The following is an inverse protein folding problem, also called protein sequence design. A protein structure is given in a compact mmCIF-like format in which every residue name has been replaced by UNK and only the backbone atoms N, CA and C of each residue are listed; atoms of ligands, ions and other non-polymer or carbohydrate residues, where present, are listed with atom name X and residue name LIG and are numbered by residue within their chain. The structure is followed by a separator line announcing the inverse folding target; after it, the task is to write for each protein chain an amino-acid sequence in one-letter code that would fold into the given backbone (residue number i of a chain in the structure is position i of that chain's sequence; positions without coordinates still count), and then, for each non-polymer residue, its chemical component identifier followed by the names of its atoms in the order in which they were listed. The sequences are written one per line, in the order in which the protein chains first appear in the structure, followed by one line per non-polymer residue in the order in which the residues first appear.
data_IF_658276415745
#
_entry.id   IF_658276415745
#
_cell.length_a   1.000
_cell.length_b   1.000
_cell.length_c   1.000
_cell.angle_alpha   90.00
_cell.angle_beta   90.00
_cell.angle_gamma   90.00
#
_symmetry.space_group_name_H-M   'P 1'
#
loop_
_entity.id
_entity.type
_entity.pdbx_description
1 polymer ?
#
# COMPACT_ATOMS: atom_id res chain seq x y z
N UNK A 1 7.78 38.16 48.69
CA UNK A 1 7.53 36.88 48.34
C UNK A 1 7.18 36.94 47.11
N UNK A 2 8.15 36.28 45.96
CA UNK A 2 7.80 35.94 44.51
C UNK A 2 7.29 34.74 44.14
N UNK A 3 6.08 34.38 43.33
CA UNK A 3 5.19 33.49 43.25
C UNK A 3 6.04 32.97 42.36
N UNK A 4 6.30 31.96 42.13
CA UNK A 4 7.15 31.03 41.23
C UNK A 4 6.15 29.87 40.64
N UNK A 5 5.97 30.90 39.26
CA UNK A 5 4.84 30.18 38.85
C UNK A 5 5.30 28.51 37.64
N UNK A 6 5.39 27.36 38.18
CA UNK A 6 5.68 26.53 37.45
C UNK A 6 5.15 26.49 36.39
N UNK A 7 6.29 26.28 35.06
CA UNK A 7 5.31 25.89 34.10
C UNK A 7 5.28 24.56 33.57
N UNK A 8 4.32 24.12 33.19
CA UNK A 8 3.49 22.94 32.70
C UNK A 8 4.94 22.09 32.19
N UNK A 9 5.08 20.72 32.85
CA UNK A 9 5.69 20.10 32.11
C UNK A 9 5.44 19.41 30.40
N UNK A 10 6.24 19.91 29.78
CA UNK A 10 6.17 19.15 28.56
C UNK A 10 6.12 17.54 28.89
N UNK A 11 5.23 17.44 28.41
CA UNK A 11 4.99 15.51 28.28
C UNK A 11 5.61 15.19 27.19
N UNK A 12 6.96 14.42 27.26
CA UNK A 12 7.57 13.50 26.34
C UNK A 12 6.19 12.58 26.08
N UNK A 13 6.24 13.18 24.64
CA UNK A 13 4.97 12.44 23.64
C UNK A 13 5.46 10.76 23.74
N UNK A 14 5.20 9.90 24.37
CA UNK A 14 5.63 8.46 24.51
C UNK A 14 5.48 8.10 22.73
N UNK A 15 7.02 7.85 22.13
CA UNK A 15 6.49 7.59 21.25
C UNK A 15 5.60 5.78 20.97
N UNK A 16 5.00 6.20 20.34
CA UNK A 16 3.73 4.58 20.70
C UNK A 16 4.34 3.62 19.38
N UNK A 17 5.14 2.23 20.14
CA UNK A 17 6.14 1.67 19.46
C UNK A 17 4.75 0.70 18.42
N UNK A 18 5.34 0.67 17.33
CA UNK A 18 4.40 0.20 16.23
C UNK A 18 4.40 -1.32 16.22
N UNK A 19 3.43 -1.77 16.53
CA UNK A 19 3.11 -3.14 16.52
C UNK A 19 2.64 -3.82 15.51
N UNK A 20 1.71 -3.39 14.80
CA UNK A 20 0.84 -4.30 13.18
C UNK A 20 1.45 -2.23 12.45
N UNK A 21 1.45 -3.14 11.22
CA UNK A 21 1.49 -1.53 9.67
C UNK A 21 0.18 -2.49 8.93
N UNK A 22 -1.13 -1.42 9.32
CA UNK A 22 -1.97 -2.00 7.88
C UNK A 22 -2.17 -1.00 7.26
N UNK A 23 -2.38 0.71 7.73
CA UNK A 23 -2.80 1.88 7.47
C UNK A 23 -2.10 2.63 7.26
N UNK A 24 -2.01 4.40 6.98
CA UNK A 24 -1.30 5.48 7.09
C UNK A 24 -1.59 5.38 8.75
N UNK A 25 -2.41 5.31 9.30
CA UNK A 25 -3.04 5.93 10.36
C UNK A 25 -1.88 4.78 11.93
N UNK A 26 -1.49 3.81 11.10
CA UNK A 26 -0.23 3.09 11.81
C UNK A 26 0.79 3.70 12.10
N UNK A 27 1.62 4.80 11.06
CA UNK A 27 2.61 5.30 10.59
C UNK A 27 3.03 6.24 12.02
N UNK A 28 1.80 6.85 12.79
CA UNK A 28 2.65 7.88 13.12
C UNK A 28 2.58 9.13 12.81
N UNK A 29 4.00 9.68 13.47
CA UNK A 29 3.92 10.92 12.91
C UNK A 29 4.39 11.31 11.25
N UNK A 30 3.76 11.63 10.32
CA UNK A 30 4.11 11.00 8.87
C UNK A 30 5.50 12.62 8.57
N UNK A 31 5.57 13.17 9.27
CA UNK A 31 7.24 14.16 8.66
C UNK A 31 7.76 13.41 9.31
N UNK A 32 8.09 12.94 10.63
CA UNK A 32 9.28 12.06 10.74
C UNK A 32 9.43 10.67 10.16
N UNK A 33 8.50 10.21 9.63
CA UNK A 33 8.23 8.67 9.00
C UNK A 33 9.34 9.66 7.29
N UNK A 34 9.06 10.48 6.80
CA UNK A 34 9.63 10.99 5.72
C UNK A 34 10.90 11.26 6.18
N UNK A 35 10.93 12.23 7.01
CA UNK A 35 12.64 12.54 7.34
C UNK A 35 13.19 11.32 7.14
N UNK A 36 13.19 9.81 7.97
CA UNK A 36 13.72 8.65 8.35
C UNK A 36 13.54 7.88 6.64
N UNK A 37 12.63 7.95 5.87
CA UNK A 37 12.94 7.45 4.58
C UNK A 37 13.71 8.27 4.02
N UNK A 38 14.03 9.53 3.79
CA UNK A 38 15.13 10.41 2.98
C UNK A 38 16.58 9.77 3.68
N UNK A 39 16.36 10.08 4.86
CA UNK A 39 17.65 9.54 5.80
C UNK A 39 18.47 7.94 4.96
N UNK A 40 17.20 6.62 5.22
CA UNK A 40 17.94 5.55 4.79
C UNK A 40 17.81 5.80 3.31
N UNK A 41 17.32 6.66 2.13
CA UNK A 41 17.79 6.25 1.10
C UNK A 41 18.73 6.97 0.63
N UNK A 42 19.68 8.08 1.56
CA UNK A 42 21.34 8.48 1.59
C UNK A 42 21.76 7.31 2.02
N UNK A 43 21.59 7.18 3.02
CA UNK A 43 22.40 5.39 3.87
C UNK A 43 21.60 4.37 3.61
N UNK A 44 21.02 3.32 2.94
CA UNK A 44 20.58 1.96 3.14
C UNK A 44 20.99 1.06 4.00
N UNK A 45 22.21 1.37 4.19
CA UNK A 45 22.34 0.31 5.62
C UNK A 45 22.85 0.90 7.16
N UNK A 46 21.98 2.08 7.06
CA UNK A 46 22.68 2.72 8.50
C UNK A 46 22.43 1.80 9.66
N UNK A 47 20.65 1.15 9.57
CA UNK A 47 20.30 0.40 10.55
C UNK A 47 20.64 -0.65 10.28
N UNK A 48 21.89 -1.31 9.93
CA UNK A 48 21.86 -3.24 9.28
C UNK A 48 21.87 -3.35 10.84
N UNK A 49 22.54 -3.23 11.74
CA UNK A 49 22.18 -3.87 13.26
C UNK A 49 21.10 -3.99 13.93
N UNK A 50 20.19 -3.15 13.36
CA UNK A 50 18.71 -3.63 14.30
C UNK A 50 18.02 -4.49 14.07
N UNK A 51 17.72 -5.49 12.81
CA UNK A 51 17.67 -6.68 12.69
C UNK A 51 18.22 -7.63 12.62
N UNK A 52 19.57 -7.19 13.52
CA UNK A 52 20.38 -8.37 13.47
C UNK A 52 19.72 -9.67 14.49
N UNK A 53 20.40 -11.23 14.28
CA UNK A 53 19.86 -12.21 14.69
C UNK A 53 17.75 -11.97 14.67
N UNK A 54 17.30 -10.91 13.92
CA UNK A 54 15.87 -11.10 13.71
C UNK A 54 15.42 -12.02 12.07
N UNK A 55 14.64 -12.76 12.39
CA UNK A 55 13.70 -13.22 11.42
C UNK A 55 12.59 -12.47 10.89
N UNK A 56 12.30 -12.09 9.07
CA UNK A 56 11.38 -11.61 8.42
C UNK A 56 10.68 -13.25 7.88
N UNK A 57 9.24 -13.07 8.18
CA UNK A 57 8.56 -14.16 7.39
C UNK A 57 7.50 -13.66 6.21
N UNK A 58 7.69 -13.60 5.24
CA UNK A 58 6.97 -12.87 4.11
C UNK A 58 6.24 -13.62 3.81
N UNK A 59 4.74 -13.72 3.66
CA UNK A 59 3.52 -15.10 3.58
C UNK A 59 2.53 -14.24 2.31
N UNK A 60 2.90 -15.25 1.10
CA UNK A 60 2.31 -14.84 -0.24
C UNK A 60 1.15 -15.88 -0.77
N UNK A 61 0.13 -15.57 -0.47
CA UNK A 61 -1.21 -15.97 -0.81
C UNK A 61 -1.27 -15.97 -2.11
N UNK A 62 -1.16 -14.48 -2.68
CA UNK A 62 -0.61 -13.91 -4.16
C UNK A 62 0.63 -13.51 -4.49
N UNK A 63 0.96 -14.23 -6.08
CA UNK A 63 2.15 -13.76 -6.72
C UNK A 63 2.71 -12.14 -6.60
N UNK A 64 3.59 -11.97 -6.52
CA UNK A 64 3.99 -10.60 -6.44
C UNK A 64 5.64 -10.48 -7.54
N UNK A 65 6.08 -9.80 -8.04
CA UNK A 65 7.64 -9.34 -8.38
C UNK A 65 8.32 -8.47 -7.37
N UNK A 66 7.54 -6.81 -7.30
CA UNK A 66 7.95 -5.97 -6.77
C UNK A 66 8.16 -5.97 -5.22
N UNK A 67 6.89 -6.42 -4.84
CA UNK A 67 6.51 -6.66 -3.22
C UNK A 67 7.56 -8.02 -2.69
N UNK A 68 7.86 -8.88 -3.68
CA UNK A 68 9.02 -9.99 -3.41
C UNK A 68 10.06 -9.27 -3.06
N UNK A 69 10.59 -8.61 -4.18
CA UNK A 69 11.81 -8.24 -4.36
C UNK A 69 12.15 -6.64 -3.49
N UNK A 70 11.32 -6.09 -3.20
CA UNK A 70 11.19 -4.70 -2.17
C UNK A 70 11.48 -4.89 -1.21
N UNK A 71 10.22 -5.79 -0.49
CA UNK A 71 10.69 -6.12 0.95
C UNK A 71 11.84 -7.06 1.45
N UNK A 72 11.75 -8.15 0.77
CA UNK A 72 12.98 -8.49 0.76
C UNK A 72 14.21 -7.96 1.05
N UNK A 73 14.73 -7.32 0.27
CA UNK A 73 15.43 -6.18 -0.01
C UNK A 73 16.03 -5.13 1.27
N UNK A 74 14.46 -4.78 1.26
CA UNK A 74 14.42 -3.87 2.95
C UNK A 74 15.14 -4.72 3.79
N UNK A 75 14.46 -6.26 4.58
CA UNK A 75 14.47 -6.80 5.24
C UNK A 75 16.28 -7.06 5.52
N UNK A 76 16.96 -7.56 4.47
CA UNK A 76 18.32 -7.41 4.32
C UNK A 76 18.97 -6.14 4.40
N UNK A 77 18.66 -4.75 4.15
CA UNK A 77 19.48 -3.88 4.87
C UNK A 77 19.32 -3.63 5.97
N UNK A 78 18.50 -3.96 6.65
CA UNK A 78 18.66 -3.68 8.49
C UNK A 78 18.80 -4.76 8.85
N UNK A 79 18.86 -6.31 7.89
CA UNK A 79 20.46 -6.89 8.95
C UNK A 79 19.59 -8.11 9.25
N UNK A 80 18.51 -8.25 8.97
CA UNK A 80 17.24 -9.45 9.16
C UNK A 80 17.50 -10.66 8.38
N UNK A 81 17.41 -11.88 8.53
CA UNK A 81 17.40 -13.12 7.88
C UNK A 81 15.81 -12.86 7.11
N UNK A 82 15.78 -13.45 6.00
CA UNK A 82 14.44 -13.23 5.37
C UNK A 82 13.84 -14.51 4.88
N UNK A 83 12.69 -14.59 5.35
CA UNK A 83 12.32 -16.30 4.55
C UNK A 83 11.08 -15.61 4.26
N UNK A 84 10.86 -16.15 2.27
CA UNK A 84 9.43 -15.98 1.97
C UNK A 84 9.11 -17.20 1.66
N UNK A 85 7.55 -17.43 2.10
CA UNK A 85 6.99 -18.54 1.84
C UNK A 85 5.38 -17.78 0.98
N UNK A 86 5.30 -18.64 -0.81
CA UNK A 86 4.72 -19.06 -1.28
C UNK A 86 3.78 -19.78 -0.58
N UNK A 87 2.26 -19.89 -0.08
CA UNK A 87 1.11 -20.73 0.75
C UNK A 87 0.70 -22.12 -0.65
N UNK A 88 0.79 -21.47 -2.08
CA UNK A 88 0.30 -21.96 -2.85
C UNK A 88 1.39 -22.64 -4.09
N UNK A 89 2.58 -22.93 -3.58
CA UNK A 89 3.81 -23.04 -4.50
C UNK A 89 4.72 -24.24 -3.24
N UNK A 90 4.92 -23.17 -2.30
CA UNK A 90 5.95 -23.55 -1.05
C UNK A 90 6.00 -24.68 0.39
N UNK A 91 4.62 -24.32 -0.10
CA UNK A 91 3.91 -25.70 0.93
C UNK A 91 2.43 -25.85 0.62
N UNK A 92 2.03 -27.04 1.76
CA UNK A 92 0.67 -27.88 1.25
C UNK A 92 -0.54 -26.21 1.01
N UNK A 93 -1.92 -26.93 0.47
CA UNK A 93 -3.05 -25.64 0.34
C UNK A 93 -3.22 -25.54 2.43
N UNK A 94 -3.49 -24.49 2.28
CA UNK A 94 -4.46 -24.17 3.62
C UNK A 94 -6.09 -23.94 3.57
N UNK A 95 -6.31 -24.90 4.58
CA UNK A 95 -8.08 -24.06 4.76
C UNK A 95 -8.13 -22.73 5.13
N UNK A 96 -8.88 -21.94 5.39
CA UNK A 96 -8.96 -20.87 5.53
C UNK A 96 -10.52 -20.37 6.38
N UNK A 97 -11.61 -21.74 5.90
CA UNK A 97 -12.66 -21.48 6.54
C UNK A 97 -13.21 -22.16 8.02
N UNK A 98 -13.53 -21.91 9.03
CA UNK A 98 -13.85 -22.19 9.86
C UNK A 98 -15.20 -23.28 10.11
N UNK A 99 -15.08 -24.67 11.03
CA UNK A 99 -16.51 -25.24 10.52
C UNK A 99 -16.28 -26.40 9.81
N UNK A 100 -15.36 -26.45 8.78
CA UNK A 100 -14.85 -27.15 7.79
C UNK A 100 -14.90 -28.72 8.29
N UNK A 101 -15.37 -29.68 7.39
CA UNK A 101 -14.96 -31.25 7.75
C UNK A 101 -13.32 -31.26 6.27
N UNK A 102 -12.30 -31.53 7.20
CA UNK A 102 -11.14 -31.21 5.80
C UNK A 102 -10.52 -32.49 5.42
N UNK A 103 -11.57 -33.03 4.71
CA UNK A 103 -11.73 -34.22 4.12
C UNK A 103 -11.39 -33.83 2.51
N UNK A 104 -10.74 -32.96 2.32
CA UNK A 104 -10.35 -32.17 0.93
C UNK A 104 -8.74 -32.50 0.33
N UNK A 105 -8.25 -31.45 -0.21
CA UNK A 105 -7.14 -31.56 -0.39
C UNK A 105 -5.97 -30.80 -0.15
N UNK A 106 -6.75 -29.67 1.10
CA UNK A 106 -6.11 -29.16 1.93
C UNK A 106 -5.59 -29.94 3.43
N UNK A 107 -4.51 -29.88 3.55
CA UNK A 107 -3.72 -30.58 4.24
C UNK A 107 -3.89 -30.00 5.92
N UNK A 108 -4.22 -29.00 6.45
CA UNK A 108 -3.88 -27.86 7.42
C UNK A 108 -4.58 -26.57 7.32
N UNK A 109 -5.62 -26.30 8.58
CA UNK A 109 -5.94 -25.03 8.99
C UNK A 109 -5.17 -24.17 8.74
N UNK A 110 -5.38 -22.44 8.43
CA UNK A 110 -4.92 -21.55 8.97
C UNK A 110 -4.16 -21.19 10.23
N UNK A 111 -5.61 -21.48 10.79
CA UNK A 111 -5.37 -21.48 12.76
C UNK A 111 -4.51 -21.89 12.99
N UNK A 112 -3.74 -22.87 12.84
CA UNK A 112 -2.97 -23.80 13.37
C UNK A 112 -1.64 -23.74 12.59
N UNK A 113 -1.40 -23.16 11.62
CA UNK A 113 -0.38 -22.74 10.46
C UNK A 113 0.42 -21.21 10.96
N UNK A 114 -0.83 -20.30 11.26
CA UNK A 114 -0.41 -19.08 11.75
C UNK A 114 0.54 -19.02 12.80
N UNK A 115 0.53 -19.62 14.25
CA UNK A 115 1.02 -19.56 15.45
C UNK A 115 2.28 -20.52 14.93
N UNK A 116 2.32 -21.72 14.50
CA UNK A 116 3.88 -22.38 13.57
C UNK A 116 4.27 -21.19 12.90
N UNK A 117 3.91 -20.61 12.45
CA UNK A 117 5.08 -19.52 11.27
C UNK A 117 5.34 -18.26 12.08
N UNK A 118 4.44 -18.36 13.38
CA UNK A 118 5.03 -16.90 14.47
C UNK A 118 5.94 -17.90 15.57
N UNK A 119 6.14 -19.35 15.48
CA UNK A 119 6.94 -19.67 15.96
C UNK A 119 8.59 -19.34 15.61
N UNK A 120 8.96 -19.03 14.42
CA UNK A 120 9.85 -19.17 13.66
C UNK A 120 10.24 -17.73 13.02
N UNK A 121 9.84 -16.86 13.32
CA UNK A 121 10.35 -15.37 13.09
C UNK A 121 9.72 -14.33 14.21
N UNK A 122 10.23 -13.34 14.19
CA UNK A 122 10.24 -12.27 14.41
C UNK A 122 9.04 -10.95 14.41
N UNK A 123 9.23 -10.63 13.17
CA UNK A 123 8.02 -10.46 12.20
C UNK A 123 7.66 -10.87 11.02
N UNK A 124 6.32 -10.34 10.61
CA UNK A 124 4.99 -11.07 9.22
C UNK A 124 4.93 -10.02 8.85
N UNK A 125 5.03 -9.67 7.29
CA UNK A 125 4.46 -9.46 6.15
C UNK A 125 3.72 -10.80 5.50
N UNK A 126 2.26 -9.94 5.39
CA UNK A 126 1.01 -10.41 4.85
C UNK A 126 0.68 -10.13 3.57
N UNK A 127 0.58 -10.65 2.66
CA UNK A 127 0.35 -10.13 0.95
C UNK A 127 -1.14 -11.48 0.63
N UNK A 128 -2.43 -11.24 0.79
CA UNK A 128 -3.75 -11.81 0.40
C UNK A 128 -4.36 -10.77 -0.45
N UNK A 129 -4.82 -11.29 -1.82
CA UNK A 129 -5.54 -9.77 -2.25
C UNK A 129 -7.18 -10.31 -1.76
N UNK A 130 -8.04 -9.40 -2.61
CA UNK A 130 -9.64 -9.88 -2.49
C UNK A 130 -9.85 -10.70 -3.61
N UNK A 131 -10.88 -11.38 -3.06
CA UNK A 131 -10.86 -12.96 -3.73
C UNK A 131 -12.01 -12.98 -4.53
N UNK A 132 -13.13 -11.68 -4.32
CA UNK A 132 -14.23 -11.40 -5.11
C UNK A 132 -15.00 -12.39 -4.81
N UNK A 133 -15.08 -13.29 -4.21
CA UNK A 133 -16.03 -14.09 -3.59
C UNK A 133 -17.62 -13.47 -2.69
N UNK A 134 -16.93 -12.95 -1.97
CA UNK A 134 -17.40 -12.13 -0.27
C UNK A 134 -16.92 -11.00 -0.13
N UNK A 135 -17.65 -9.69 -0.85
CA UNK A 135 -17.46 -8.58 -0.44
C UNK A 135 -17.30 -8.63 1.20
N UNK A 136 -17.71 -8.74 1.87
CA UNK A 136 -17.65 -8.66 3.56
C UNK A 136 -17.21 -9.44 4.00
N UNK A 137 -16.11 -10.29 3.81
CA UNK A 137 -15.49 -11.18 3.69
C UNK A 137 -13.60 -10.56 3.72
N UNK A 138 -13.68 -9.93 2.49
CA UNK A 138 -12.91 -9.04 1.58
C UNK A 138 -12.69 -7.84 2.17
N UNK A 139 -13.65 -7.04 2.67
CA UNK A 139 -13.55 -5.73 3.13
C UNK A 139 -13.36 -6.34 4.90
N UNK A 140 -13.89 -7.07 5.34
CA UNK A 140 -13.12 -7.37 6.77
C UNK A 140 -11.70 -7.83 6.64
N UNK A 141 -10.68 -7.48 5.35
CA UNK A 141 -9.78 -8.17 5.81
C UNK A 141 -9.36 -9.48 6.66
N UNK A 142 -10.36 -10.59 6.47
CA UNK A 142 -10.40 -11.89 6.62
C UNK A 142 -8.99 -12.45 7.06
N UNK A 143 -8.04 -12.80 6.07
CA UNK A 143 -6.89 -13.20 6.29
C UNK A 143 -6.05 -12.31 7.29
N UNK A 144 -6.11 -11.23 6.33
CA UNK A 144 -4.64 -10.39 7.39
C UNK A 144 -4.87 -10.40 9.13
N UNK A 145 -6.79 -9.82 9.44
CA UNK A 145 -6.59 -10.12 10.47
C UNK A 145 -6.68 -11.27 11.46
N UNK A 146 -6.62 -12.29 10.61
CA UNK A 146 -6.07 -13.59 11.44
C UNK A 146 -4.92 -13.76 11.78
N UNK A 147 -3.77 -13.29 10.76
CA UNK A 147 -2.12 -12.84 11.21
C UNK A 147 -2.42 -12.18 12.44
N UNK A 148 -2.69 -11.31 12.23
CA UNK A 148 -2.61 -10.43 13.52
C UNK A 148 -3.18 -10.64 15.20
N UNK A 149 -4.22 -11.31 14.61
CA UNK A 149 -4.69 -12.27 16.06
C UNK A 149 -4.05 -13.25 16.58
N UNK A 150 -3.71 -14.29 15.67
CA UNK A 150 -3.13 -15.30 16.07
C UNK A 150 -1.37 -15.12 15.93
N UNK A 151 -1.07 -15.04 15.05
CA UNK A 151 0.64 -15.01 14.99
C UNK A 151 1.53 -14.78 16.64
N UNK A 152 1.15 -14.17 17.24
CA UNK A 152 1.83 -13.14 18.33
C UNK A 152 2.85 -12.73 17.95
N UNK A 153 3.21 -12.40 16.78
CA UNK A 153 4.16 -11.58 16.02
C UNK A 153 3.61 -9.83 15.84
N UNK A 154 4.00 -9.51 15.40
CA UNK A 154 4.01 -8.15 14.71
C UNK A 154 3.88 -8.07 13.09
N UNK A 155 2.77 -7.67 12.63
CA UNK A 155 2.19 -8.23 11.18
C UNK A 155 2.25 -6.31 10.60
N UNK A 156 2.05 -7.12 9.29
CA UNK A 156 2.16 -5.49 8.16
C UNK A 156 1.96 -6.41 6.97
N UNK A 157 0.95 -5.45 6.56
CA UNK A 157 0.47 -5.47 5.03
C UNK A 157 1.25 -5.12 4.00
N UNK A 158 1.42 -6.07 3.23
CA UNK A 158 2.27 -5.91 2.36
C UNK A 158 1.05 -5.78 0.62
N UNK A 159 0.42 -5.97 1.23
CA UNK A 159 -0.86 -5.67 0.40
C UNK A 159 -2.24 -6.59 0.64
N UNK A 160 -3.30 -6.07 1.24
CA UNK A 160 -4.38 -7.16 1.48
C UNK A 160 -5.66 -6.71 0.58
N UNK A 161 -6.95 -7.40 1.17
CA UNK A 161 -8.59 -7.00 0.15
C UNK A 161 -8.29 -5.55 -0.40
N UNK A 162 -8.22 -4.92 0.87
CA UNK A 162 -8.57 -3.24 0.43
C UNK A 162 -7.71 -2.17 0.79
N UNK A 163 -6.44 -2.48 1.39
CA UNK A 163 -5.27 -1.76 1.35
C UNK A 163 -4.07 -2.22 1.11
N UNK A 164 -3.22 -1.40 0.11
CA UNK A 164 -1.98 -1.62 0.20
C UNK A 164 -1.00 -0.21 0.83
N UNK A 165 -0.59 -0.12 1.84
CA UNK A 165 0.05 0.82 2.66
C UNK A 165 1.21 1.18 2.03
N UNK A 166 1.81 -0.12 2.10
CA UNK A 166 3.15 0.23 1.27
C UNK A 166 3.59 0.61 0.48
N UNK A 167 2.70 0.51 -0.70
CA UNK A 167 2.81 1.00 -1.91
C UNK A 167 2.63 2.30 -1.78
N UNK A 168 1.32 2.75 -1.53
CA UNK A 168 0.75 4.42 -1.14
C UNK A 168 2.14 5.25 -0.37
N UNK A 169 2.72 4.48 0.69
CA UNK A 169 3.83 5.10 1.25
C UNK A 169 5.07 5.59 0.03
N UNK A 170 5.27 4.63 -1.00
CA UNK A 170 5.85 4.39 -1.56
C UNK A 170 5.48 5.65 -2.56
N UNK A 171 4.44 5.60 -3.18
CA UNK A 171 3.78 7.04 -3.55
C UNK A 171 3.77 8.09 -3.10
N UNK A 172 3.62 8.25 -1.82
CA UNK A 172 4.06 9.33 -1.52
C UNK A 172 5.65 10.39 -1.31
N UNK A 173 6.60 9.50 -0.72
CA UNK A 173 7.76 9.65 -0.72
C UNK A 173 7.70 9.96 -2.18
N UNK A 174 7.61 9.86 -3.15
CA UNK A 174 7.68 9.92 -4.65
C UNK A 174 7.19 11.37 -5.00
N UNK A 175 6.36 11.32 -4.35
CA UNK A 175 5.45 12.92 -4.50
C UNK A 175 6.05 13.90 -3.98
N UNK A 176 6.71 13.76 -2.44
CA UNK A 176 7.54 14.62 -2.22
C UNK A 176 9.22 14.81 -2.33
N UNK A 177 9.49 13.74 -3.05
CA UNK A 177 10.73 14.46 -3.68
C UNK A 177 10.31 15.17 -5.27
N UNK A 178 9.66 15.00 -5.92
CA UNK A 178 9.33 15.98 -7.08
C UNK A 178 7.97 16.99 -7.15
N UNK A 179 7.43 17.11 -5.85
CA UNK A 179 6.68 18.28 -6.35
C UNK A 179 7.60 19.42 -6.54
N UNK A 180 6.83 20.82 -6.75
CA UNK A 180 7.44 21.46 -6.84
C UNK A 180 6.64 22.66 -5.89
N UNK A 181 5.62 22.25 -5.45
CA UNK A 181 4.55 23.66 -4.65
C UNK A 181 4.06 22.48 -3.35
N UNK A 182 4.02 23.36 -2.63
CA UNK A 182 3.49 22.51 -1.26
C UNK A 182 2.42 21.75 -0.89
N UNK A 183 1.57 22.17 -1.47
CA UNK A 183 0.15 21.57 -1.52
C UNK A 183 -0.07 20.81 -2.94
N UNK A 184 0.49 19.87 -3.55
CA UNK A 184 0.12 19.28 -5.17
C UNK A 184 -1.19 19.12 -5.26
N UNK A 185 -2.32 19.16 -6.69
CA UNK A 185 -3.59 18.57 -6.84
C UNK A 185 -2.46 17.34 -7.37
N UNK A 186 -3.32 16.14 -7.25
CA UNK A 186 -2.94 15.03 -7.23
C UNK A 186 -3.99 14.36 -7.34
N UNK A 187 -4.41 13.65 -8.65
CA UNK A 187 -4.88 13.04 -9.41
C UNK A 187 -5.01 11.65 -9.72
N UNK A 188 -5.78 10.96 -8.75
CA UNK A 188 -6.21 10.00 -9.05
C UNK A 188 -6.94 9.39 -9.97
N UNK A 189 -6.97 8.46 -11.02
CA UNK A 189 -7.63 8.02 -12.35
C UNK A 189 -7.86 6.88 -12.58
N UNK A 190 -9.11 6.42 -12.89
CA UNK A 190 -9.48 5.18 -13.36
C UNK A 190 -8.86 4.56 -14.88
N UNK A 191 -8.16 4.01 -14.94
CA UNK A 191 -7.78 3.35 -16.58
C UNK A 191 -9.02 2.01 -16.57
N UNK A 192 -8.87 2.08 -18.25
CA UNK A 192 -9.25 0.70 -18.97
C UNK A 192 -8.94 -0.46 -18.34
N UNK A 193 -9.18 -2.12 -17.82
CA UNK A 193 -8.53 -2.89 -18.16
C UNK A 193 -9.39 -4.58 -18.41
N UNK A 194 -8.86 -5.59 -18.69
CA UNK A 194 -9.46 -6.64 -19.16
C UNK A 194 -10.45 -6.91 -18.08
N UNK A 195 -9.76 -7.32 -16.87
CA UNK A 195 -9.99 -8.01 -15.68
C UNK A 195 -10.37 -7.13 -14.65
N UNK A 196 -11.15 -7.02 -13.66
CA UNK A 196 -11.59 -6.79 -12.46
C UNK A 196 -10.23 -6.67 -11.45
N UNK A 197 -9.82 -5.61 -10.51
CA UNK A 197 -8.69 -5.54 -10.60
C UNK A 197 -9.21 -5.65 -8.79
N UNK A 198 -8.37 -5.51 -7.64
CA UNK A 198 -8.58 -4.98 -6.22
C UNK A 198 -8.28 -3.72 -6.08
N UNK A 199 -9.32 -3.09 -4.70
CA UNK A 199 -9.22 -1.70 -4.74
C UNK A 199 -8.14 -1.31 -3.42
N UNK A 200 -7.60 -2.14 -3.27
CA UNK A 200 -6.38 -1.94 -2.36
C UNK A 200 -5.59 -0.73 -2.38
N UNK A 201 -4.65 -0.73 -3.79
CA UNK A 201 -4.26 -0.03 -4.41
C UNK A 201 -4.91 1.50 -4.35
N UNK A 202 -6.38 2.43 -5.02
CA UNK A 202 -6.47 3.11 -5.07
C UNK A 202 -7.60 3.44 -3.75
N UNK A 203 -7.70 2.82 -3.13
CA UNK A 203 -8.11 2.52 -1.58
C UNK A 203 -6.95 3.47 -0.46
N UNK A 204 -5.81 2.65 -0.37
CA UNK A 204 -4.79 3.63 0.48
C UNK A 204 -3.84 4.65 -0.38
N UNK A 205 -4.14 4.97 -1.55
CA UNK A 205 -3.79 6.13 -2.22
C UNK A 205 -4.56 7.04 -1.90
N UNK A 206 -5.93 7.08 -1.85
CA UNK A 206 -6.93 8.29 -1.49
C UNK A 206 -6.13 8.67 0.08
N UNK A 207 -6.14 7.56 1.17
CA UNK A 207 -5.95 7.78 2.42
C UNK A 207 -4.86 8.46 2.79
N UNK A 208 -3.71 8.00 1.71
CA UNK A 208 -2.34 8.52 1.79
C UNK A 208 -2.23 9.92 1.58
N UNK A 209 -2.45 10.25 0.55
CA UNK A 209 -2.46 11.38 -0.34
C UNK A 209 -3.65 12.73 0.51
N UNK A 210 -4.78 12.22 1.09
CA UNK A 210 -5.83 13.15 2.16
C UNK A 210 -4.70 13.19 3.33
N UNK A 211 -4.24 12.16 3.90
CA UNK A 211 -3.38 12.32 4.89
C UNK A 211 -2.13 13.42 5.01
N UNK A 212 -1.87 13.27 4.29
CA UNK A 212 -0.48 14.11 3.56
C UNK A 212 -1.07 16.03 2.86
N UNK A 213 -2.09 15.70 3.46
CA UNK A 213 -2.49 17.34 3.47
C UNK A 213 -2.66 17.96 1.96
N UNK A 214 -2.98 17.27 0.78
CA UNK A 214 -2.69 17.27 -0.85
C UNK A 214 -4.15 18.03 -1.26
N UNK A 215 -4.62 18.28 -2.41
CA UNK A 215 -5.38 18.38 -2.90
C UNK A 215 -5.73 16.91 -3.75
N UNK A 216 -6.70 16.10 -3.34
CA UNK A 216 -6.97 14.89 -4.46
C UNK A 216 -8.15 14.76 -5.06
N UNK A 217 -7.83 14.45 -6.11
CA UNK A 217 -9.09 14.47 -7.01
C UNK A 217 -9.37 12.94 -7.32
N UNK A 218 -10.23 12.23 -7.03
CA UNK A 218 -10.70 10.61 -7.80
C UNK A 218 -11.51 10.87 -8.70
N UNK A 219 -11.15 10.70 -10.37
CA UNK A 219 -12.14 10.23 -11.28
C UNK A 219 -12.03 9.15 -11.83
N UNK A 220 -13.18 8.73 -12.25
CA UNK A 220 -13.77 7.06 -12.67
C UNK A 220 -14.88 7.50 -13.62
N UNK A 221 -15.36 6.26 -14.50
CA UNK A 221 -16.88 6.03 -14.44
C UNK A 221 -17.68 5.60 -13.90
N UNK A 222 -19.16 6.69 -13.73
CA UNK A 222 -19.95 5.87 -12.67
C UNK A 222 -19.83 4.26 -12.86
N UNK A 223 -20.49 4.25 -11.43
CA UNK A 223 -20.38 2.73 -10.84
C UNK A 223 -18.77 2.37 -10.50
N UNK A 224 -17.82 2.75 -10.56
CA UNK A 224 -15.94 2.93 -9.62
C UNK A 224 -16.19 3.55 -8.53
N UNK A 225 -16.96 4.17 -7.82
CA UNK A 225 -17.28 4.77 -6.77
C UNK A 225 -16.69 3.95 -5.56
N UNK A 226 -15.32 4.25 -4.97
CA UNK A 226 -14.12 3.43 -4.28
C UNK A 226 -15.39 4.14 -2.80
N UNK A 227 -15.46 2.58 -2.14
CA UNK A 227 -16.31 2.89 -0.41
C UNK A 227 -15.53 4.46 0.37
N UNK A 228 -17.12 4.98 0.63
CA UNK A 228 -16.37 6.56 1.18
C UNK A 228 -15.81 6.33 2.49
N UNK A 229 -15.58 5.70 3.37
CA UNK A 229 -14.12 5.53 4.23
C UNK A 229 -13.09 5.76 4.04
N UNK A 230 -12.82 4.95 2.36
CA UNK A 230 -11.18 5.54 1.92
C UNK A 230 -11.30 6.55 0.93
N UNK A 231 -12.27 7.41 1.15
CA UNK A 231 -12.39 8.56 0.39
C UNK A 231 -12.67 9.95 0.56
N UNK A 232 -12.93 9.82 1.95
CA UNK A 232 -13.56 11.09 3.03
C UNK A 232 -11.69 11.74 2.63
N UNK A 233 -12.28 13.48 2.39
CA UNK A 233 -11.63 14.39 2.00
C UNK A 233 -10.68 14.42 0.20
N UNK A 234 -11.06 13.52 -0.08
CA UNK A 234 -10.94 13.65 -1.77
C UNK A 234 -12.09 14.14 -2.18
N UNK A 235 -12.20 14.84 -3.52
CA UNK A 235 -13.13 14.93 -4.76
C UNK A 235 -13.68 14.20 -5.87
N UNK A 236 -15.05 13.72 -5.51
CA UNK A 236 -14.96 12.91 -6.13
C UNK A 236 -15.73 13.67 -8.29
N UNK A 237 -14.69 13.53 -9.19
CA UNK A 237 -14.82 14.13 -10.27
C UNK A 237 -14.74 13.09 -11.74
N UNK A 238 -16.09 12.92 -12.25
CA UNK A 238 -16.31 11.83 -13.56
C UNK A 238 -15.98 11.98 -14.66
N UNK A 239 -15.69 13.29 -14.62
CA UNK A 239 -15.41 13.62 -16.33
C UNK A 239 -13.53 13.83 -15.69
N UNK A 240 -12.90 13.03 -16.93
CA UNK A 240 -11.67 13.17 -16.70
C UNK A 240 -10.60 14.18 -17.24
N UNK A 241 -10.85 14.69 -18.05
CA UNK A 241 -10.42 15.94 -18.05
C UNK A 241 -10.48 17.34 -17.41
N UNK A 242 -11.58 17.37 -17.04
CA UNK A 242 -11.63 18.26 -16.02
C UNK A 242 -10.96 17.82 -14.70
N UNK A 243 -10.99 16.73 -14.05
CA UNK A 243 -10.21 16.21 -13.04
C UNK A 243 -8.69 16.61 -12.87
N UNK A 244 -8.41 16.36 -14.67
CA UNK A 244 -6.67 16.61 -15.11
C UNK A 244 -6.44 18.07 -15.17
N UNK A 245 -7.30 18.85 -15.17
CA UNK A 245 -6.73 20.68 -15.71
C UNK A 245 -6.13 21.00 -13.89
N UNK A 246 -5.18 21.64 -14.53
CA UNK A 246 -4.26 22.01 -13.20
C UNK A 246 -3.72 21.15 -11.91
N UNK A 247 -3.58 19.50 -12.47
CA UNK A 247 -2.88 18.74 -11.73
C UNK A 247 -1.31 18.62 -11.94
N UNK A 248 -0.16 18.56 -10.89
CA UNK A 248 0.41 18.19 -10.74
C UNK A 248 1.13 16.56 -10.80
N UNK A 249 0.50 15.76 -10.32
CA UNK A 249 0.38 14.33 -10.78
C UNK A 249 -0.68 13.60 -11.22
N UNK A 250 -0.51 12.51 -11.81
CA UNK A 250 -1.56 12.10 -12.35
C UNK A 250 -1.19 10.06 -11.78
N UNK A 251 -1.76 9.61 -11.32
CA UNK A 251 -1.95 8.41 -11.04
C UNK A 251 -2.87 7.27 -11.39
N UNK A 252 -2.33 6.47 -12.42
CA UNK A 252 -3.14 5.91 -13.62
C UNK A 252 -3.69 4.59 -12.52
N UNK A 253 -4.79 4.04 -12.66
CA UNK A 253 -5.09 2.47 -12.10
C UNK A 253 -6.39 2.17 -12.29
N UNK A 254 -6.03 1.03 -12.87
CA UNK A 254 -7.89 -0.18 -12.63
C UNK A 254 -8.19 -0.43 -11.00
N UNK A 255 -9.52 -0.82 -10.73
CA UNK A 255 -10.12 -1.18 -9.87
C UNK A 255 -11.09 -1.76 -10.31
N UNK A 256 -12.28 -2.38 -9.59
CA UNK A 256 -13.69 -3.15 -9.79
C UNK A 256 -14.41 -2.46 -8.91
N UNK A 257 -15.50 -2.07 -9.36
CA UNK A 257 -16.44 -2.15 -8.52
C UNK A 257 -17.05 -2.25 -7.15
N UNK A 258 -16.68 -1.44 -6.12
CA UNK A 258 -16.88 -1.78 -4.81
C UNK A 258 -18.41 -1.99 -4.54
N UNK A 259 -19.23 -1.59 -5.01
CA UNK A 259 -20.90 -1.67 -4.84
C UNK A 259 -21.18 -3.38 -4.48
N UNK A 260 -21.81 -3.76 -3.82
CA UNK A 260 -22.42 -4.90 -3.48
C UNK A 260 -22.96 -5.89 -4.68
N UNK A 261 -23.82 -4.99 -5.67
CA UNK A 261 -24.35 -5.59 -6.73
C UNK A 261 -24.14 -6.23 -7.48
N UNK A 262 -22.29 -5.21 -7.74
CA UNK A 262 -21.69 -5.33 -8.75
C UNK A 262 -19.90 -5.68 -8.21
N UNK A 263 -20.04 -5.58 -7.03
CA UNK A 263 -18.43 -6.40 -6.64
C UNK A 263 -17.68 -7.36 -7.47
N UNK A 264 -16.44 -6.79 -7.71
CA UNK A 264 -15.10 -7.30 -8.40
C UNK A 264 -15.81 -7.89 -9.91
N UNK A 265 -16.85 -6.99 -10.90
CA UNK A 265 -17.14 -6.84 -12.09
C UNK A 265 -16.52 -5.88 -13.08
N UNK A 266 -16.00 -5.93 -14.11
CA UNK A 266 -15.76 -4.81 -15.02
C UNK A 266 -17.18 -4.73 -15.69
N UNK A 267 -17.23 -3.26 -15.09
CA UNK A 267 -18.76 -2.50 -15.92
C UNK A 267 -18.42 -1.92 -17.07
N UNK A 268 -17.39 -1.45 -17.33
CA UNK A 268 -16.59 -0.67 -19.00
C UNK A 268 -15.69 -0.91 -19.06
N UNK A 269 -15.16 -0.89 -20.52
CA UNK A 269 -14.07 -1.47 -21.26
C UNK A 269 -13.49 -0.28 -21.70
N UNK A 270 -13.95 1.13 -21.58
CA UNK A 270 -13.90 1.96 -22.58
C UNK A 270 -12.95 2.58 -22.32
N UNK A 271 -12.30 2.31 -24.14
CA UNK A 271 -11.00 3.10 -24.01
C UNK A 271 -10.15 4.59 -24.01
N UNK A 272 -11.65 5.03 -24.03
CA UNK A 272 -12.00 6.84 -23.78
C UNK A 272 -10.81 7.13 -22.51
N UNK A 273 -10.70 6.56 -21.29
CA UNK A 273 -10.48 6.62 -19.88
C UNK A 273 -9.01 5.87 -20.02
N UNK A 274 -8.00 6.08 -21.29
CA UNK A 274 -7.05 5.52 -21.54
C UNK A 274 -6.17 6.69 -21.25
N UNK A 275 -5.93 6.87 -20.67
CA UNK A 275 -4.47 8.03 -20.29
C UNK A 275 -3.15 8.13 -21.40
N UNK A 276 -3.67 9.53 -22.14
CA UNK A 276 -2.42 9.84 -22.66
C UNK A 276 -2.26 11.46 -23.14
N UNK A 277 -1.15 11.29 -23.87
CA UNK A 277 -0.78 13.04 -24.48
C UNK A 277 -2.22 14.03 -24.05
N UNK A 278 -3.54 13.87 -24.89
CA UNK A 278 -4.53 14.58 -24.33
C UNK A 278 -5.09 15.05 -23.42
N UNK A 279 -4.71 14.31 -22.63
CA UNK A 279 -4.88 14.24 -21.25
C UNK A 279 -4.30 14.89 -20.49
N UNK A 280 -2.88 14.47 -20.59
CA UNK A 280 -1.44 15.00 -19.81
C UNK A 280 -1.68 16.78 -20.16
N UNK A 281 -1.85 16.96 -21.09
CA UNK A 281 -1.68 18.15 -21.94
C UNK A 281 -2.36 19.27 -21.14
N UNK A 282 -3.27 19.10 -20.29
CA UNK A 282 -4.72 19.68 -19.55
C UNK A 282 -4.11 20.23 -18.25
N UNK A 283 -3.54 19.36 -17.94
CA UNK A 283 -2.26 19.35 -16.21
C UNK A 283 -1.61 20.73 -16.67
N UNK A 284 -1.08 21.00 -15.00
CA UNK A 284 0.18 21.70 -15.25
C UNK A 284 1.42 21.33 -15.08
N UNK A 285 2.01 20.45 -16.00
CA UNK A 285 2.96 19.38 -16.31
C UNK A 285 3.18 18.90 -15.48
N UNK A 286 2.11 17.53 -15.24
CA UNK A 286 2.03 16.91 -14.38
C UNK A 286 3.34 15.50 -14.36
N UNK A 287 3.13 15.17 -13.39
CA UNK A 287 4.08 13.85 -13.49
C UNK A 287 3.05 12.51 -13.37
N UNK A 288 3.46 11.55 -14.25
CA UNK A 288 2.65 10.21 -14.52
C UNK A 288 3.32 9.09 -13.10
N UNK A 289 2.16 8.79 -12.85
CA UNK A 289 2.98 7.53 -11.56
C UNK A 289 1.85 6.16 -11.88
N UNK A 290 2.20 4.74 -11.51
CA UNK A 290 1.37 3.85 -11.59
C UNK A 290 2.43 2.91 -11.09
N UNK A 291 1.50 1.94 -10.22
CA UNK A 291 2.61 0.80 -9.30
C UNK A 291 2.86 -0.01 -9.65
N UNK A 292 2.53 -0.27 -11.06
CA UNK A 292 2.97 -1.36 -12.17
C UNK A 292 2.12 -2.91 -11.78
N UNK A 293 1.95 -3.64 -12.49
CA UNK A 293 2.55 -4.08 -13.70
C UNK A 293 1.13 -2.62 -14.16
N UNK A 294 1.56 -2.09 -15.14
CA UNK A 294 0.94 -1.64 -16.27
C UNK A 294 0.51 -2.61 -17.65
N UNK A 295 -0.43 -2.06 -18.06
CA UNK A 295 -0.99 -2.42 -19.75
C UNK A 295 -1.16 -1.37 -20.57
N UNK A 296 0.32 -1.24 -21.23
CA UNK A 296 0.65 -0.06 -21.85
C UNK A 296 -0.63 -0.45 -23.72
N UNK A 297 -0.98 0.76 -23.52
CA UNK A 297 -2.00 1.28 -24.31
C UNK A 297 -3.49 0.89 -24.45
N UNK A 298 -3.21 0.39 -22.92
CA UNK A 298 -4.55 0.59 -22.50
C UNK A 298 -5.01 0.96 -21.38
N UNK A 299 -4.11 1.12 -20.63
CA UNK A 299 -4.11 1.69 -18.88
C UNK A 299 -3.71 3.63 -18.98
N UNK A 300 -2.51 3.41 -19.87
CA UNK A 300 -1.78 4.64 -20.20
C UNK A 300 -0.80 4.13 -21.77
N UNK A 301 -0.70 5.30 -22.59
CA UNK A 301 -0.25 4.99 -24.07
C UNK A 301 1.27 4.89 -23.58
N UNK A 302 2.17 4.98 -24.84
CA UNK A 302 3.45 4.23 -24.51
C UNK A 302 4.43 5.40 -24.68
N UNK A 303 3.84 7.00 -25.38
CA UNK A 303 4.53 8.23 -25.07
C UNK A 303 4.15 8.70 -23.61
N UNK A 304 3.63 8.90 -23.10
CA UNK A 304 3.38 9.07 -21.52
C UNK A 304 3.65 8.06 -20.51
N UNK A 305 4.04 7.27 -20.35
CA UNK A 305 4.63 6.02 -19.95
C UNK A 305 6.15 6.15 -20.03
N UNK A 306 6.74 6.42 -20.91
CA UNK A 306 7.95 6.43 -21.66
C UNK A 306 9.02 7.66 -21.78
N UNK A 307 7.71 8.79 -21.13
CA UNK A 307 8.15 10.24 -21.71
C UNK A 307 8.71 10.85 -19.87
N UNK A 308 9.08 11.83 -20.34
CA UNK A 308 10.09 12.41 -19.30
C UNK A 308 9.88 12.58 -17.78
N UNK A 309 8.25 12.72 -18.03
CA UNK A 309 7.96 13.19 -16.67
C UNK A 309 6.88 11.87 -16.28
N UNK A 310 7.79 10.68 -16.40
CA UNK A 310 7.14 9.54 -15.74
C UNK A 310 7.80 8.39 -14.29
N UNK A 311 7.41 8.72 -13.72
CA UNK A 311 7.82 8.48 -12.38
C UNK A 311 7.84 7.09 -12.09
N UNK A 312 7.23 6.33 -12.60
CA UNK A 312 6.75 4.87 -12.16
C UNK A 312 8.60 3.81 -12.04
N UNK A 313 9.32 4.23 -12.38
CA UNK A 313 10.52 3.60 -11.85
C UNK A 313 10.83 4.70 -10.73
N UNK A 314 11.08 5.45 -10.40
CA UNK A 314 11.64 6.14 -9.12
C UNK A 314 10.35 5.78 -7.69
N UNK A 315 9.12 5.58 -8.78
CA UNK A 315 8.38 5.16 -7.40
C UNK A 315 8.52 3.56 -7.03
N UNK A 316 8.62 2.99 -8.36
CA UNK A 316 8.72 1.31 -7.72
C UNK A 316 10.06 1.05 -6.74
N UNK A 317 11.23 2.24 -7.50
CA UNK A 317 12.32 2.20 -6.65
C UNK A 317 12.19 2.68 -4.99
N UNK A 318 11.28 3.42 -4.51
CA UNK A 318 10.69 4.03 -2.88
C UNK A 318 9.76 3.16 -2.61
N UNK A 319 9.58 1.83 -2.73
CA UNK A 319 8.85 0.35 -2.55
C UNK A 319 9.96 0.15 -1.17
N UNK A 320 11.02 -0.06 -1.31
CA UNK A 320 12.36 -0.26 -0.88
C UNK A 320 12.40 0.44 0.33
N UNK A 321 12.34 1.88 0.73
CA UNK A 321 12.06 2.49 1.41
C UNK A 321 11.32 2.11 2.40
N UNK A 322 10.16 2.65 1.61
CA UNK A 322 8.65 2.58 2.54
C UNK A 322 8.54 0.99 3.77
N UNK A 323 9.00 -0.09 2.68
CA UNK A 323 9.24 -1.15 3.51
C UNK A 323 10.66 -1.07 4.49
N UNK A 324 11.43 -0.30 4.24
CA UNK A 324 12.62 -0.36 5.71
C UNK A 324 12.07 0.58 6.64
N UNK A 325 11.40 1.53 5.93
CA UNK A 325 11.30 2.77 7.38
C UNK A 325 9.74 1.81 8.44
N UNK A 326 8.97 1.12 7.53
CA UNK A 326 8.23 -0.03 8.63
C UNK A 326 8.57 -1.02 9.23
N UNK A 327 9.63 -1.74 8.89
CA UNK A 327 10.35 -2.78 9.21
C UNK A 327 11.31 -1.86 10.42
N UNK A 328 11.62 -0.80 10.43
CA UNK A 328 12.68 -0.33 11.25
C UNK A 328 12.23 -0.10 12.72
N UNK A 329 10.58 0.96 11.87
CA UNK A 329 9.79 1.40 12.99
C UNK A 329 9.19 -0.07 14.15
N UNK A 330 8.92 -0.96 13.63
CA UNK A 330 8.13 -2.57 13.95
C UNK A 330 9.37 -3.17 14.88
N UNK A 331 10.59 -3.28 14.52
CA UNK A 331 11.71 -3.74 14.99
C UNK A 331 12.72 -2.73 16.39
N UNK A 332 12.41 -1.63 16.30
CA UNK A 332 12.24 -0.19 17.13
C UNK A 332 11.33 -1.01 18.43
N UNK A 333 10.11 -1.03 18.41
CA UNK A 333 8.98 -1.29 19.36
C UNK A 333 9.30 -2.87 19.57
N UNK A 334 10.21 -3.92 19.39
CA UNK A 334 10.69 -5.09 19.97
C UNK A 334 11.85 -5.15 20.65
N UNK A 335 11.92 -3.63 21.17
CA UNK A 335 13.54 -3.91 22.07
C UNK A 335 12.34 -3.51 23.61
#
# INVERSE_FOLDING_TARGET
MADKRRRPDQTIKKIQDMRHFTSVFDLGDLHEALQEALEIKRDRYKYVELGRNKTLLMVFFNSSLRTRLSTQKAGLNLGMNVIVLDVNQGAWKLETERGVIMDGNKSEHLLEAIPVMGCYCDVIGVRSFARFESREDDYQEKILNQFIQYSGRPVFSMEAATGHPLQSFADWITIEEYKTVERPKVVMSWAPHPKALPQAVPNSFAQWMVAAGYEVVITHPRGYELDPRFTAGATIEYDQMKAFEGAHFVYGKNWSCASPEHYGQVLSKDRIWTICDRQMAVTDNAYFMHCLPVRRNMIVTDDVIEGPRSLVIPEAANREISATVVLKKILEGLK
#
